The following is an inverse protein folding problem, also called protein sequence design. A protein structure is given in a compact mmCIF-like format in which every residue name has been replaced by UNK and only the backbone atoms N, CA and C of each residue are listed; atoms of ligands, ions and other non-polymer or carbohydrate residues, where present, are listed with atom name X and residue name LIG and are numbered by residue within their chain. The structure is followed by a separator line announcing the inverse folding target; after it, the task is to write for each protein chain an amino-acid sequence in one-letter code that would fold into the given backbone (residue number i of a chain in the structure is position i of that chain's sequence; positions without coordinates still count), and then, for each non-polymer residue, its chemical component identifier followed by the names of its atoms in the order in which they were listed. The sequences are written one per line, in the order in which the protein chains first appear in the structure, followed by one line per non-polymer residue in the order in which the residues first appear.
data_IF_985682036471
#
_entry.id   IF_985682036471
#
_cell.length_a   1.000
_cell.length_b   1.000
_cell.length_c   1.000
_cell.angle_alpha   90.00
_cell.angle_beta   90.00
_cell.angle_gamma   90.00
#
_symmetry.space_group_name_H-M   'P 1'
#
loop_
_entity.id
_entity.type
_entity.pdbx_description
1 polymer ?
#
# COMPACT_ATOMS: atom_id res chain seq x y z
N UNK A 1 -46.66 -37.84 -32.16
CA UNK A 1 -46.60 -36.07 -32.27
C UNK A 1 -45.03 -36.12 -32.54
N UNK A 2 -43.73 -36.02 -33.25
CA UNK A 2 -43.56 -35.82 -34.21
C UNK A 2 -42.99 -33.91 -33.68
N UNK A 3 -42.12 -33.49 -33.76
CA UNK A 3 -40.90 -33.34 -34.24
C UNK A 3 -40.16 -33.03 -33.83
N UNK A 4 -38.60 -33.73 -34.46
CA UNK A 4 -37.35 -33.18 -34.06
C UNK A 4 -36.71 -32.97 -35.17
N UNK A 5 -35.99 -31.77 -35.12
CA UNK A 5 -35.67 -30.59 -35.86
C UNK A 5 -34.03 -31.40 -36.34
N UNK A 6 -34.24 -31.57 -37.72
CA UNK A 6 -32.24 -31.88 -38.04
C UNK A 6 -32.17 -30.28 -38.61
N UNK A 7 -30.61 -29.87 -38.68
CA UNK A 7 -29.41 -29.94 -38.75
C UNK A 7 -29.43 -29.70 -40.53
N UNK A 8 -29.83 -28.83 -41.51
CA UNK A 8 -29.26 -28.92 -42.94
C UNK A 8 -28.00 -27.75 -42.96
N UNK A 9 -27.29 -28.55 -42.65
CA UNK A 9 -26.00 -27.76 -43.52
C UNK A 9 -26.03 -26.66 -45.26
N UNK A 10 -26.46 -25.74 -45.05
CA UNK A 10 -25.82 -24.82 -46.64
C UNK A 10 -24.29 -24.89 -46.42
N UNK A 11 -23.97 -25.41 -47.58
CA UNK A 11 -22.41 -24.96 -48.11
C UNK A 11 -22.38 -23.92 -48.45
N UNK A 12 -21.71 -22.54 -47.61
CA UNK A 12 -21.13 -21.16 -48.42
C UNK A 12 -19.85 -21.81 -48.79
N UNK A 13 -19.56 -20.49 -50.58
CA UNK A 13 -18.69 -21.12 -51.00
C UNK A 13 -17.31 -20.50 -50.82
N UNK A 14 -15.99 -20.72 -50.34
CA UNK A 14 -14.62 -20.21 -50.79
C UNK A 14 -13.88 -19.27 -52.03
N UNK A 15 -13.76 -17.76 -51.53
CA UNK A 15 -13.42 -17.62 -52.54
C UNK A 15 -11.96 -18.11 -53.00
N UNK A 16 -12.01 -18.09 -54.34
CA UNK A 16 -10.66 -18.12 -55.19
C UNK A 16 -10.07 -17.01 -54.61
N UNK A 17 -8.47 -17.16 -53.80
CA UNK A 17 -7.63 -16.24 -54.05
C UNK A 17 -6.68 -16.20 -55.29
N UNK A 18 -6.64 -14.97 -55.68
CA UNK A 18 -5.89 -14.78 -56.67
C UNK A 18 -4.54 -13.93 -56.07
N UNK A 19 -3.43 -14.70 -56.32
CA UNK A 19 -1.91 -14.39 -55.83
C UNK A 19 -1.68 -13.30 -56.81
N UNK A 20 -1.81 -12.08 -56.60
CA UNK A 20 -0.53 -10.83 -56.44
C UNK A 20 0.53 -10.94 -56.85
N UNK A 21 0.90 -11.32 -57.45
CA UNK A 21 3.22 -10.94 -56.79
C UNK A 21 3.36 -9.57 -56.68
N UNK A 22 3.38 -8.96 -55.95
CA UNK A 22 3.83 -7.61 -55.75
C UNK A 22 5.73 -7.94 -55.89
N UNK A 23 6.31 -6.67 -56.41
CA UNK A 23 7.99 -6.90 -56.28
C UNK A 23 8.27 -6.72 -55.33
N UNK A 24 9.38 -7.33 -54.94
CA UNK A 24 10.22 -7.19 -53.69
C UNK A 24 11.04 -6.24 -54.19
N UNK A 25 10.97 -4.44 -54.19
CA UNK A 25 11.48 -3.46 -53.84
C UNK A 25 12.63 -3.71 -52.76
N UNK A 26 14.04 -3.73 -52.43
CA UNK A 26 14.43 -3.65 -51.51
C UNK A 26 15.27 -2.38 -51.54
N UNK A 27 14.40 -1.40 -51.02
CA UNK A 27 14.66 -0.36 -50.37
C UNK A 27 15.71 -0.26 -49.44
N UNK A 28 17.01 0.50 -49.35
CA UNK A 28 17.81 0.93 -48.16
C UNK A 28 16.97 0.99 -47.16
N UNK A 29 16.74 0.46 -46.04
CA UNK A 29 16.37 1.40 -44.58
C UNK A 29 17.49 1.91 -44.26
N UNK A 30 17.29 3.59 -44.16
CA UNK A 30 17.92 4.12 -43.90
C UNK A 30 17.48 3.95 -41.81
N UNK A 31 18.24 4.02 -41.51
CA UNK A 31 18.38 4.51 -39.89
C UNK A 31 17.78 5.76 -39.71
N UNK A 32 16.61 5.86 -39.68
CA UNK A 32 15.68 6.56 -39.00
C UNK A 32 16.10 6.61 -37.68
N UNK A 33 17.15 6.92 -36.86
CA UNK A 33 16.94 6.77 -35.45
C UNK A 33 15.95 8.03 -34.77
N UNK A 34 15.10 7.32 -34.46
CA UNK A 34 13.70 8.03 -34.22
C UNK A 34 14.56 8.81 -32.63
N UNK A 35 15.10 9.67 -32.68
CA UNK A 35 15.08 10.50 -31.27
C UNK A 35 13.95 10.49 -30.51
N UNK A 36 13.71 9.23 -29.93
CA UNK A 36 12.51 9.77 -28.38
C UNK A 36 12.88 10.54 -27.83
N UNK A 37 11.99 11.88 -27.40
CA UNK A 37 12.34 13.04 -26.27
C UNK A 37 12.63 12.10 -25.12
N UNK A 38 13.27 11.98 -24.76
CA UNK A 38 13.61 11.74 -23.30
C UNK A 38 12.19 12.50 -23.04
N UNK A 39 11.46 11.72 -21.61
CA UNK A 39 10.52 12.55 -20.96
C UNK A 39 11.42 13.57 -19.90
N UNK A 40 10.39 14.65 -20.14
CA UNK A 40 10.92 16.05 -18.94
C UNK A 40 10.95 15.84 -17.72
N UNK A 41 11.66 16.39 -16.53
CA UNK A 41 11.70 16.04 -15.28
C UNK A 41 10.36 17.40 -14.92
N UNK A 42 9.16 16.62 -14.58
CA UNK A 42 8.03 16.56 -13.64
C UNK A 42 8.03 18.56 -13.26
N UNK A 43 7.62 19.24 -13.56
CA UNK A 43 7.60 20.75 -12.93
C UNK A 43 6.65 20.20 -12.07
N UNK A 44 6.79 21.13 -10.81
CA UNK A 44 5.50 21.19 -9.58
C UNK A 44 5.27 22.50 -9.27
N UNK A 45 4.13 22.64 -9.12
CA UNK A 45 3.19 23.95 -8.22
C UNK A 45 2.59 23.81 -6.91
N UNK A 46 2.89 24.19 -6.00
CA UNK A 46 2.45 23.87 -4.69
C UNK A 46 1.27 24.64 -4.90
N UNK A 47 -0.09 24.07 -4.32
CA UNK A 47 -1.56 24.84 -4.07
C UNK A 47 -1.59 24.90 -3.22
N UNK A 48 -1.42 24.65 -2.19
CA UNK A 48 -1.34 24.67 -0.35
C UNK A 48 -0.43 23.70 0.54
N UNK A 49 0.30 24.55 1.31
CA UNK A 49 1.04 23.90 2.80
C UNK A 49 -0.23 23.70 3.74
N UNK A 50 -0.10 22.45 3.91
CA UNK A 50 -1.10 22.47 5.39
C UNK A 50 -0.20 22.04 6.41
N UNK A 51 -0.68 21.69 7.52
CA UNK A 51 -0.13 21.56 9.21
C UNK A 51 0.66 19.82 8.82
N UNK A 52 -0.08 18.99 8.30
CA UNK A 52 0.71 17.79 8.21
C UNK A 52 1.01 17.01 6.89
N UNK A 53 0.19 17.69 5.70
CA UNK A 53 0.27 17.57 4.17
C UNK A 53 0.46 18.55 3.59
N UNK A 54 1.40 18.52 2.55
CA UNK A 54 1.33 19.85 0.80
C UNK A 54 0.45 19.56 -0.04
N UNK A 55 -0.20 20.10 -0.70
CA UNK A 55 -0.96 19.91 -2.03
C UNK A 55 -0.29 20.54 -3.24
N UNK A 56 0.16 19.27 -4.19
CA UNK A 56 0.38 19.72 -5.33
C UNK A 56 0.04 19.60 -6.64
N UNK A 57 0.19 20.42 -7.87
CA UNK A 57 -0.16 20.23 -9.50
C UNK A 57 1.44 19.81 -9.79
N UNK A 58 1.33 18.50 -10.07
CA UNK A 58 2.38 18.08 -10.85
C UNK A 58 2.10 17.64 -12.36
N UNK A 59 3.12 18.59 -13.33
CA UNK A 59 2.70 18.35 -14.51
C UNK A 59 4.03 17.51 -15.39
N UNK A 60 3.81 16.69 -15.97
CA UNK A 60 5.03 15.74 -16.69
C UNK A 60 4.63 15.25 -18.38
N UNK A 61 5.44 15.58 -18.73
CA UNK A 61 5.37 15.56 -20.18
C UNK A 61 6.06 13.79 -20.81
N UNK A 62 5.19 13.02 -21.49
CA UNK A 62 5.29 11.80 -22.07
C UNK A 62 5.86 11.53 -23.05
N UNK A 63 6.69 10.54 -23.38
CA UNK A 63 7.58 10.55 -24.30
C UNK A 63 6.65 10.74 -25.76
N UNK A 64 5.48 10.73 -26.03
CA UNK A 64 4.69 11.23 -26.92
C UNK A 64 4.60 12.68 -26.66
N UNK A 65 5.12 13.27 -26.31
CA UNK A 65 4.88 14.91 -25.93
C UNK A 65 3.58 15.66 -25.54
N UNK A 66 2.74 14.13 -24.37
CA UNK A 66 1.70 14.50 -24.11
C UNK A 66 2.10 15.25 -22.43
N UNK A 67 1.80 16.48 -22.03
CA UNK A 67 1.37 17.06 -20.67
C UNK A 67 0.58 16.14 -20.26
N UNK A 68 0.46 15.44 -19.22
CA UNK A 68 -0.56 15.29 -18.01
C UNK A 68 -0.35 15.89 -16.89
N UNK A 69 -1.22 16.50 -16.24
CA UNK A 69 -1.35 16.86 -14.61
C UNK A 69 -1.66 16.14 -13.62
N UNK A 70 -1.50 15.88 -12.70
CA UNK A 70 -2.27 15.30 -11.84
C UNK A 70 -1.96 16.02 -10.10
N UNK A 71 -2.66 16.17 -9.49
CA UNK A 71 -2.77 16.29 -8.34
C UNK A 71 -2.26 15.57 -7.30
N UNK A 72 -1.45 15.94 -6.68
CA UNK A 72 -0.49 14.70 -5.02
C UNK A 72 -0.52 15.73 -4.02
N UNK A 73 -0.57 15.32 -2.91
CA UNK A 73 -0.39 14.82 -1.78
C UNK A 73 1.08 14.65 -1.18
N UNK A 74 2.03 15.62 -1.12
CA UNK A 74 3.11 15.39 -0.35
C UNK A 74 3.17 14.93 1.14
N UNK A 75 3.21 13.90 1.51
CA UNK A 75 3.50 13.54 2.80
C UNK A 75 4.63 13.22 3.08
N UNK A 76 4.96 13.50 4.50
CA UNK A 76 6.06 13.33 5.31
C UNK A 76 6.81 11.57 5.20
N UNK A 77 5.96 10.97 4.78
CA UNK A 77 6.14 9.31 5.49
C UNK A 77 5.10 9.08 6.60
N UNK A 78 5.46 7.55 6.67
CA UNK A 78 4.39 7.12 7.81
C UNK A 78 5.06 5.73 8.55
N UNK A 79 4.33 5.26 9.77
CA UNK A 79 4.98 3.92 10.20
C UNK A 79 3.48 3.44 10.83
N UNK A 80 3.51 2.43 10.31
CA UNK A 80 2.50 1.40 11.12
C UNK A 80 3.24 0.48 11.96
N UNK A 81 2.81 -0.14 13.21
CA UNK A 81 3.43 -0.65 14.37
C UNK A 81 3.04 -1.73 14.90
N UNK A 82 2.87 -3.26 14.71
CA UNK A 82 2.39 -4.39 15.08
C UNK A 82 3.37 -4.55 16.20
N UNK A 83 2.13 -4.54 17.58
CA UNK A 83 2.70 -4.87 19.21
C UNK A 83 2.45 -6.12 19.05
N UNK A 84 2.99 -6.77 19.14
CA UNK A 84 3.16 -8.44 20.07
C UNK A 84 3.28 -8.50 21.12
N UNK A 85 2.50 -9.33 22.12
CA UNK A 85 2.66 -9.54 23.15
C UNK A 85 3.37 -10.85 23.56
N UNK A 86 3.84 -11.01 24.34
CA UNK A 86 4.58 -12.56 24.98
C UNK A 86 3.76 -14.01 24.90
N UNK A 87 2.69 -13.88 24.61
CA UNK A 87 1.76 -14.80 24.76
C UNK A 87 0.95 -15.11 23.57
N UNK A 88 1.60 -14.06 22.39
CA UNK A 88 1.28 -14.33 21.25
C UNK A 88 -0.25 -13.34 20.79
N UNK A 89 -0.48 -12.60 21.46
CA UNK A 89 -1.44 -12.01 21.42
C UNK A 89 -1.12 -10.25 20.75
N UNK A 90 -2.35 -9.60 19.96
CA UNK A 90 -1.75 -8.57 19.21
C UNK A 90 -2.83 -7.21 19.63
N UNK A 91 -2.30 -6.19 19.95
CA UNK A 91 -2.24 -4.83 20.29
C UNK A 91 -3.05 -4.03 19.76
N UNK A 92 -4.27 -4.40 19.22
CA UNK A 92 -4.59 -2.93 18.47
C UNK A 92 -5.67 -2.18 18.42
N UNK A 93 -5.79 -1.16 18.02
CA UNK A 93 -6.81 0.35 18.54
C UNK A 93 -7.63 0.17 17.56
N UNK A 94 -8.90 0.76 18.03
CA UNK A 94 -10.17 0.91 17.90
C UNK A 94 -10.18 2.50 17.53
N UNK A 95 -9.71 3.59 16.74
CA UNK A 95 -9.60 4.44 16.19
C UNK A 95 -10.99 5.65 15.60
N UNK A 96 -11.06 6.75 16.23
CA UNK A 96 -12.52 7.38 15.49
C UNK A 96 -11.53 7.89 14.22
N UNK A 97 -11.93 7.29 13.04
CA UNK A 97 -11.29 8.17 11.87
C UNK A 97 -12.50 9.24 11.25
N UNK A 98 -12.03 10.54 11.57
CA UNK A 98 -13.12 11.64 11.15
C UNK A 98 -13.03 11.73 9.64
N UNK A 99 -12.39 10.97 8.78
CA UNK A 99 -12.41 11.44 7.43
C UNK A 99 -13.24 10.64 6.89
N UNK A 100 -13.94 9.17 7.70
CA UNK A 100 -14.54 8.34 6.92
C UNK A 100 -15.55 8.19 8.04
N UNK A 101 -15.72 9.11 9.07
CA UNK A 101 -16.68 9.57 9.86
C UNK A 101 -17.16 7.95 11.15
N UNK A 102 -16.09 7.30 11.07
CA UNK A 102 -16.17 5.53 11.44
C UNK A 102 -15.41 5.55 12.75
N UNK A 103 -15.53 4.42 13.71
CA UNK A 103 -14.31 3.91 14.29
C UNK A 103 -13.65 3.03 13.48
N UNK A 104 -12.47 2.72 13.37
CA UNK A 104 -11.46 1.35 12.67
C UNK A 104 -10.72 0.81 13.40
N UNK A 105 -10.64 -1.18 12.80
CA UNK A 105 -9.78 -1.22 13.86
C UNK A 105 -8.67 -1.23 12.85
N UNK A 106 -7.56 -0.72 13.67
CA UNK A 106 -6.23 -0.76 13.46
C UNK A 106 -5.04 -1.14 13.81
N UNK A 107 -3.51 -1.04 13.58
CA UNK A 107 -2.44 -1.03 14.57
C UNK A 107 -1.96 0.21 14.64
N UNK A 108 -1.06 0.80 15.47
CA UNK A 108 -1.07 2.19 15.93
C UNK A 108 -0.13 2.17 14.55
N UNK A 109 0.25 3.54 14.31
CA UNK A 109 0.54 4.35 13.03
C UNK A 109 0.72 5.95 13.63
N UNK A 110 1.53 6.68 12.82
CA UNK A 110 1.70 7.67 12.52
C UNK A 110 2.54 8.61 11.85
N UNK A 111 3.01 10.12 11.84
CA UNK A 111 3.48 10.41 10.61
C UNK A 111 5.23 10.59 10.92
N UNK A 112 5.96 10.66 10.35
CA UNK A 112 7.51 11.39 10.68
C UNK A 112 7.14 12.39 10.64
N UNK A 113 8.27 13.05 12.20
CA UNK A 113 8.61 14.43 12.03
C UNK A 113 9.57 14.85 11.41
N UNK A 114 10.25 16.02 11.20
CA UNK A 114 11.09 16.10 10.28
C UNK A 114 12.34 15.47 10.40
N UNK A 115 13.03 14.88 10.11
CA UNK A 115 14.32 14.23 10.15
C UNK A 115 14.00 13.43 10.86
N UNK A 116 13.06 12.88 11.86
CA UNK A 116 12.80 11.65 12.24
C UNK A 116 13.19 9.98 11.96
N UNK A 117 14.32 9.66 12.53
CA UNK A 117 14.14 8.26 12.34
C UNK A 117 12.79 7.22 12.29
N UNK A 118 12.44 6.89 11.34
CA UNK A 118 11.55 5.36 11.07
C UNK A 118 11.09 4.73 12.34
N UNK A 119 12.34 3.85 13.13
CA UNK A 119 12.04 2.89 13.87
C UNK A 119 11.68 4.23 15.20
N UNK A 120 12.05 4.90 15.93
CA UNK A 120 12.39 5.62 16.55
C UNK A 120 10.46 6.50 16.60
N UNK A 121 10.48 6.77 15.53
CA UNK A 121 8.86 6.98 15.10
C UNK A 121 7.57 5.45 15.53
N UNK A 122 8.02 4.84 14.95
CA UNK A 122 7.08 3.62 15.46
C UNK A 122 7.28 3.79 16.90
N UNK A 123 8.26 3.93 17.26
CA UNK A 123 8.17 3.43 19.19
C UNK A 123 7.75 4.38 19.78
N UNK A 124 7.37 5.44 19.11
CA UNK A 124 6.51 7.47 19.97
C UNK A 124 5.26 6.38 19.67
N UNK A 125 4.55 6.34 18.39
CA UNK A 125 3.43 6.42 17.99
C UNK A 125 2.88 5.43 18.83
N UNK A 126 3.71 4.13 18.86
CA UNK A 126 3.35 2.90 19.95
C UNK A 126 3.00 3.08 21.61
N UNK A 127 3.73 4.11 21.61
CA UNK A 127 4.04 4.86 23.33
C UNK A 127 2.48 5.50 23.44
N UNK A 128 2.59 6.25 21.99
CA UNK A 128 1.15 7.28 22.65
C UNK A 128 0.26 6.40 22.34
N UNK A 129 -0.39 5.71 21.16
CA UNK A 129 -1.37 5.41 20.88
C UNK A 129 -1.80 4.25 21.19
N UNK A 130 -0.69 2.91 22.29
CA UNK A 130 -1.16 2.68 22.52
C UNK A 130 -0.89 1.87 24.09
N UNK A 131 0.35 2.89 24.56
CA UNK A 131 0.53 2.86 25.80
C UNK A 131 1.76 1.84 26.02
N UNK A 132 2.39 1.51 24.86
CA UNK A 132 3.41 0.73 25.67
C UNK A 132 5.24 0.80 24.89
N UNK A 133 6.00 0.75 25.19
CA UNK A 133 6.89 1.32 25.31
C UNK A 133 7.49 -0.48 24.92
N UNK A 134 8.64 -0.90 23.97
CA UNK A 134 9.31 -1.43 23.30
C UNK A 134 10.73 -2.30 23.17
N UNK A 135 11.02 -3.43 23.63
CA UNK A 135 12.44 -3.84 23.96
C UNK A 135 13.46 -3.66 22.52
N UNK A 136 11.80 -4.00 21.02
CA UNK A 136 12.36 -4.34 19.83
C UNK A 136 11.83 -3.55 19.12
N UNK A 137 12.52 -3.16 18.12
CA UNK A 137 11.63 -2.45 17.35
C UNK A 137 12.47 -2.87 15.31
N UNK A 138 11.83 -3.80 15.39
CA UNK A 138 12.13 -4.44 13.73
C UNK A 138 11.55 -4.28 12.49
N UNK A 139 11.87 -3.61 11.42
CA UNK A 139 11.30 -3.47 10.08
C UNK A 139 10.62 -4.70 9.71
N UNK A 140 9.44 -4.72 9.33
CA UNK A 140 9.19 -5.89 8.67
C UNK A 140 8.78 -5.61 7.33
N UNK A 141 8.22 -4.35 6.83
CA UNK A 141 7.71 -3.89 5.25
C UNK A 141 7.84 -2.61 5.76
N UNK A 142 7.67 -2.38 3.66
CA UNK A 142 7.24 -1.10 3.47
C UNK A 142 6.49 -1.34 2.32
N UNK A 143 5.45 0.09 1.64
CA UNK A 143 4.62 0.05 0.92
C UNK A 143 4.54 1.82 0.47
N UNK A 144 3.85 2.07 -0.66
CA UNK A 144 2.80 3.23 -1.16
C UNK A 144 1.48 3.02 -0.90
N UNK A 145 1.01 3.84 0.01
CA UNK A 145 -0.56 3.46 0.53
C UNK A 145 -1.41 4.09 -0.95
N UNK A 146 -1.33 5.23 -1.45
CA UNK A 146 -2.06 5.28 -2.36
C UNK A 146 -1.40 6.33 -3.58
N UNK A 147 -0.25 5.05 -4.10
CA UNK A 147 0.84 6.22 -5.23
C UNK A 147 0.22 6.88 -6.54
N UNK A 148 -1.30 6.72 -6.50
CA UNK A 148 -1.78 7.47 -7.72
C UNK A 148 -2.39 8.96 -7.32
N UNK A 149 -1.89 8.95 -5.78
CA UNK A 149 -2.51 10.44 -5.09
C UNK A 149 -1.44 10.52 -4.24
N UNK A 150 -1.03 10.02 -3.63
CA UNK A 150 0.03 10.45 -2.36
C UNK A 150 1.26 9.72 -2.57
N UNK A 151 2.76 10.13 -2.72
CA UNK A 151 3.67 9.72 -2.15
C UNK A 151 4.21 9.25 -0.86
N UNK A 152 3.17 8.91 -0.03
CA UNK A 152 3.24 8.44 1.47
C UNK A 152 3.73 6.64 1.16
N UNK A 153 4.86 6.82 1.69
CA UNK A 153 5.57 5.54 1.76
C UNK A 153 5.56 5.53 3.62
N UNK A 154 4.43 4.23 3.98
CA UNK A 154 4.51 3.56 4.81
C UNK A 154 5.62 2.37 5.27
N UNK A 155 5.92 2.98 6.44
CA UNK A 155 7.00 1.19 6.89
C UNK A 155 6.60 0.72 8.13
N UNK A 156 6.04 -0.57 8.27
CA UNK A 156 5.56 -1.31 8.74
C UNK A 156 6.58 -2.14 9.84
N UNK A 157 6.53 -1.99 10.91
CA UNK A 157 7.17 -2.50 12.44
C UNK A 157 7.11 -3.61 13.03
N UNK A 158 7.11 -4.39 13.50
CA UNK A 158 7.18 -5.60 14.32
C UNK A 158 7.68 -5.07 15.67
N UNK A 159 7.32 -4.71 16.77
CA UNK A 159 7.27 -4.21 18.22
C UNK A 159 7.15 -5.37 19.05
N UNK A 160 8.54 -5.92 19.80
CA UNK A 160 8.25 -6.92 20.98
C UNK A 160 8.80 -6.80 22.01
N UNK A 161 8.87 -7.35 23.08
CA UNK A 161 9.25 -6.80 24.29
C UNK A 161 8.78 -5.74 25.13
N UNK A 162 7.35 -5.94 24.98
CA UNK A 162 6.61 -4.95 25.30
C UNK A 162 6.48 -4.88 27.12
N UNK A 163 6.05 -3.67 27.37
CA UNK A 163 5.86 -3.20 28.80
C UNK A 163 4.75 -2.10 28.66
N UNK A 164 3.37 -2.26 29.56
CA UNK A 164 2.82 -1.38 29.67
C UNK A 164 2.97 0.19 29.95
N UNK A 165 3.00 1.24 29.54
CA UNK A 165 3.75 2.49 30.32
C UNK A 165 2.10 3.39 30.32
N UNK A 166 1.01 3.33 29.58
CA UNK A 166 -0.39 4.40 29.33
C UNK A 166 -0.13 4.62 28.28
N UNK A 167 -1.24 5.65 27.78
CA UNK A 167 -1.40 5.73 26.47
C UNK A 167 -1.00 7.73 26.65
N UNK A 168 -0.28 8.22 25.30
CA UNK A 168 -0.13 9.45 25.47
C UNK A 168 -1.03 10.18 24.33
N UNK A 169 -2.21 10.00 24.38
CA UNK A 169 -2.97 10.71 23.56
C UNK A 169 -2.81 12.41 22.73
N UNK A 170 -3.16 12.56 21.63
CA UNK A 170 -3.32 13.65 21.38
C UNK A 170 -4.92 14.94 21.39
N UNK A 171 -4.93 16.08 21.60
CA UNK A 171 -6.06 16.56 21.75
C UNK A 171 -7.04 15.82 20.82
N UNK A 172 -6.83 15.32 19.85
CA UNK A 172 -7.91 15.47 18.51
C UNK A 172 -8.49 13.83 18.34
N UNK A 173 -7.50 13.05 19.13
CA UNK A 173 -7.32 11.83 19.11
C UNK A 173 -8.54 10.73 20.13
N UNK A 174 -9.32 9.87 19.46
CA UNK A 174 -10.05 9.04 20.54
C UNK A 174 -9.99 7.48 19.90
N UNK A 175 -8.91 6.27 20.93
CA UNK A 175 -8.45 5.98 20.67
C UNK A 175 -8.46 4.57 21.73
N UNK A 176 -9.28 3.66 21.70
CA UNK A 176 -9.14 2.28 22.81
C UNK A 176 -8.20 1.04 22.41
N UNK A 177 -7.12 0.70 23.15
CA UNK A 177 -6.44 -0.13 22.93
C UNK A 177 -7.26 -1.79 23.16
N UNK A 178 -7.28 -2.48 22.56
CA UNK A 178 -7.85 -4.10 22.59
C UNK A 178 -6.59 -5.34 22.55
N UNK A 179 -6.57 -5.80 23.15
CA UNK A 179 -5.71 -7.21 22.76
C UNK A 179 -6.45 -8.16 22.73
N UNK A 180 -6.24 -8.92 20.50
CA UNK A 180 -6.78 -9.98 19.97
C UNK A 180 -6.06 -10.90 20.33
N UNK A 181 -6.68 -12.45 20.17
CA UNK A 181 -5.67 -13.61 19.27
C UNK A 181 -5.38 -13.47 18.29
N UNK A 182 -4.32 -13.61 17.63
CA UNK A 182 -3.58 -13.80 16.29
C UNK A 182 -5.17 -14.20 15.16
N UNK A 183 -5.12 -15.03 15.99
CA UNK A 183 -6.54 -15.54 14.92
C UNK A 183 -7.54 -14.98 14.85
N UNK A 184 -8.21 -14.18 15.96
CA UNK A 184 -9.54 -12.86 15.60
C UNK A 184 -8.92 -12.45 14.88
N UNK A 185 -7.53 -11.30 14.99
CA UNK A 185 -7.22 -10.25 14.12
C UNK A 185 -7.27 -10.51 12.53
N UNK A 186 -6.87 -12.15 12.05
CA UNK A 186 -7.10 -12.52 10.71
C UNK A 186 -8.33 -12.97 10.50
N UNK A 187 -9.13 -13.36 11.00
CA UNK A 187 -10.24 -13.72 10.88
C UNK A 187 -11.42 -12.24 10.63
N UNK A 188 -11.13 -11.27 11.21
CA UNK A 188 -11.74 -9.82 11.13
C UNK A 188 -11.19 -9.46 9.84
N UNK A 189 -10.44 -9.76 9.40
CA UNK A 189 -9.59 -9.20 7.54
C UNK A 189 -10.98 -10.04 6.69
N UNK A 190 -10.85 -10.97 7.01
CA UNK A 190 -11.87 -11.72 6.20
C UNK A 190 -13.28 -11.51 6.81
N UNK A 191 -13.87 -11.51 7.85
CA UNK A 191 -15.11 -10.87 7.81
C UNK A 191 -15.53 -9.31 7.68
N UNK A 192 -14.09 -8.89 7.13
CA UNK A 192 -14.35 -7.23 6.90
C UNK A 192 -14.51 -6.46 7.98
N UNK A 193 -14.14 -7.11 8.92
CA UNK A 193 -14.51 -5.92 10.34
C UNK A 193 -13.33 -4.89 10.16
N UNK A 194 -12.01 -5.39 9.62
CA UNK A 194 -11.05 -5.24 9.81
C UNK A 194 -10.79 -4.12 8.49
N UNK A 195 -10.91 -3.30 8.20
CA UNK A 195 -11.29 -2.93 7.00
C UNK A 195 -9.17 -1.60 6.81
N UNK A 196 -8.68 -1.54 7.51
CA UNK A 196 -7.58 -0.39 7.60
C UNK A 196 -7.01 -1.07 6.63
N UNK A 197 -6.19 -1.00 5.90
CA UNK A 197 -5.34 -1.49 4.18
C UNK A 197 -4.10 -1.73 4.90
N UNK A 198 -3.30 -0.57 5.81
CA UNK A 198 -2.16 -0.91 6.38
C UNK A 198 -1.96 -1.78 6.99
N UNK A 199 -3.34 -2.00 8.13
CA UNK A 199 -3.29 -2.91 9.06
C UNK A 199 -3.22 -4.24 8.77
N UNK A 200 -3.95 -4.46 7.82
CA UNK A 200 -4.21 -5.65 6.93
C UNK A 200 -3.04 -6.34 6.73
N UNK A 201 -2.44 -5.44 5.69
CA UNK A 201 -0.77 -5.77 5.45
C UNK A 201 0.34 -6.03 6.17
N UNK A 202 0.32 -5.02 7.45
CA UNK A 202 1.17 -5.46 7.81
C UNK A 202 1.46 -7.11 9.31
N UNK A 203 -0.05 -7.46 9.07
CA UNK A 203 -0.74 -8.47 9.83
C UNK A 203 -0.37 -9.82 8.44
N UNK A 204 -0.69 -9.49 7.45
CA UNK A 204 -0.33 -10.69 6.30
C UNK A 204 0.80 -10.84 6.18
N UNK A 205 2.13 -9.53 6.22
CA UNK A 205 3.26 -10.14 5.90
C UNK A 205 3.87 -10.31 7.02
N UNK A 206 3.61 -10.17 8.46
CA UNK A 206 3.89 -10.74 9.73
C UNK A 206 3.51 -12.47 9.45
N UNK A 207 2.53 -12.29 9.61
CA UNK A 207 1.58 -13.97 9.02
C UNK A 207 2.05 -14.41 8.34
N UNK A 208 2.89 -13.95 6.78
CA UNK A 208 3.13 -15.10 5.87
C UNK A 208 5.01 -15.47 6.47
N UNK A 209 5.59 -14.32 6.84
CA UNK A 209 7.09 -14.92 7.59
C UNK A 209 7.06 -15.67 8.79
N UNK A 210 5.87 -15.93 9.58
CA UNK A 210 5.73 -17.09 10.61
C UNK A 210 6.25 -16.31 12.09
N UNK A 211 5.72 -14.72 11.89
CA UNK A 211 6.49 -13.62 12.83
C UNK A 211 5.39 -13.66 13.84
N UNK A 212 4.09 -14.04 14.01
CA UNK A 212 3.16 -14.01 14.63
C UNK A 212 3.15 -15.36 15.18
N UNK A 213 3.69 -15.97 15.78
CA UNK A 213 4.11 -17.21 16.42
C UNK A 213 4.64 -17.01 17.71
N UNK A 214 4.21 -17.79 18.89
CA UNK A 214 4.37 -17.80 20.29
C UNK A 214 6.39 -18.49 20.09
N UNK A 215 7.15 -17.42 20.43
CA UNK A 215 8.54 -18.05 21.04
C UNK A 215 8.96 -19.05 20.23
N UNK A 216 9.91 -18.24 19.25
CA UNK A 216 11.18 -19.01 18.65
C UNK A 216 12.08 -17.37 18.32
N UNK A 217 12.59 -17.30 19.14
CA UNK A 217 14.20 -16.36 19.26
C UNK A 217 14.73 -17.71 18.67
N UNK A 218 14.65 -17.56 17.50
CA UNK A 218 15.83 -17.93 16.89
C UNK A 218 16.40 -17.14 15.28
N UNK A 219 17.46 -16.48 15.50
CA UNK A 219 18.07 -16.13 14.62
C UNK A 219 18.03 -16.13 13.34
N UNK A 220 17.62 -14.37 12.93
CA UNK A 220 18.21 -14.12 11.72
C UNK A 220 18.94 -13.04 11.62
N UNK A 221 20.45 -13.43 12.09
CA UNK A 221 21.62 -12.39 11.77
C UNK A 221 22.37 -13.52 10.96
N UNK A 222 21.51 -13.43 9.26
CA UNK A 222 22.92 -13.74 8.14
C UNK A 222 22.89 -13.16 7.12
#
# INVERSE_FOLDING_TARGET
MHVDQPHHRRRERQPRTRRLLLPVFFGRIGHVSMIVPMAEKPVREVIHRGARFDFELVAATGRDGVTNRREVVRHPGAVVVLPLLPDGRIALIRNRRIAVEADLWELPAGTLEPGEDPARCAARELEEEAGYTAGRVRKIGAFYTTPGMTDELMRAYLATDLRQVGQRLEADEQIEVHILDRQEALNMIESGELMDAKSMLALLIAERRGLLTLGDAREDDR
#
